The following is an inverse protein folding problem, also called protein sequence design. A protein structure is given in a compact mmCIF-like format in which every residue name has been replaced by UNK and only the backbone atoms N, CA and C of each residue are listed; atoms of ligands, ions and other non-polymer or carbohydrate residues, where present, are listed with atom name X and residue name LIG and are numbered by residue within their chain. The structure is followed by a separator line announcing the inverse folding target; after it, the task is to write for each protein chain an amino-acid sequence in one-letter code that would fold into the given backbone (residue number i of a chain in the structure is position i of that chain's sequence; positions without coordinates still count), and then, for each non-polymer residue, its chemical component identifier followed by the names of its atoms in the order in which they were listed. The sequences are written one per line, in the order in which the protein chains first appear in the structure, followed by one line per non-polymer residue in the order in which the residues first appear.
data_IF_544780606758
#
_entry.id   IF_544780606758
#
_cell.length_a   1.000
_cell.length_b   1.000
_cell.length_c   1.000
_cell.angle_alpha   90.00
_cell.angle_beta   90.00
_cell.angle_gamma   90.00
#
_symmetry.space_group_name_H-M   'P 1'
#
loop_
_entity.id
_entity.type
_entity.pdbx_description
1 polymer ?
#
# COMPACT_ATOMS: atom_id res chain seq x y z
N UNK A 1 -9.91 -15.56 6.99
CA UNK A 1 -8.86 -15.05 7.29
C UNK A 1 -8.41 -15.44 9.04
N UNK A 2 -7.29 -15.48 8.89
CA UNK A 2 -7.04 -16.10 10.28
C UNK A 2 -5.56 -14.73 10.73
N UNK A 3 -5.48 -13.97 10.27
CA UNK A 3 -4.28 -12.99 10.31
C UNK A 3 -4.60 -12.41 11.02
N UNK A 4 -3.44 -11.86 12.58
CA UNK A 4 -3.45 -11.40 13.66
C UNK A 4 -3.27 -9.86 13.32
N UNK A 5 -4.52 -9.03 13.45
CA UNK A 5 -4.34 -7.63 13.53
C UNK A 5 -3.76 -7.13 15.19
N UNK A 6 -3.07 -6.25 14.91
CA UNK A 6 -2.66 -5.28 16.05
C UNK A 6 -2.73 -3.81 16.24
N UNK A 7 -3.28 -3.03 16.96
CA UNK A 7 -2.88 -1.83 16.20
C UNK A 7 -1.87 -1.04 16.83
N UNK A 8 -1.10 -0.17 16.04
CA UNK A 8 -0.08 0.40 16.36
C UNK A 8 0.11 1.42 17.80
N UNK A 9 -0.80 1.61 18.01
CA UNK A 9 -1.14 2.97 19.08
C UNK A 9 -1.50 2.08 20.43
N UNK A 10 -0.58 0.67 20.57
CA UNK A 10 -1.25 -0.38 21.48
C UNK A 10 0.41 -0.54 21.76
N UNK A 11 1.19 -0.87 20.83
CA UNK A 11 3.02 -0.77 21.30
C UNK A 11 3.17 0.32 22.00
N UNK A 12 4.49 -0.14 22.48
CA UNK A 12 5.73 0.74 23.16
C UNK A 12 5.97 1.26 22.10
N UNK A 13 5.65 2.22 21.19
CA UNK A 13 6.18 2.47 20.05
C UNK A 13 6.62 3.95 19.68
N UNK A 14 7.51 4.64 19.97
CA UNK A 14 7.70 6.09 19.93
C UNK A 14 8.13 6.65 18.73
N UNK A 15 9.19 5.68 18.22
CA UNK A 15 9.87 6.05 16.76
C UNK A 15 8.33 6.99 15.62
N UNK A 16 9.21 7.75 14.66
CA UNK A 16 8.21 8.69 13.85
C UNK A 16 9.14 8.11 12.01
N UNK A 17 7.93 8.36 10.90
CA UNK A 17 8.23 8.49 9.74
C UNK A 17 8.97 6.89 9.58
N UNK A 18 10.16 6.99 8.62
CA UNK A 18 10.75 5.69 8.37
C UNK A 18 10.77 4.59 9.56
N UNK A 19 11.52 4.91 10.61
CA UNK A 19 12.42 4.46 12.22
C UNK A 19 10.44 4.05 12.87
N UNK A 20 9.81 4.64 12.34
CA UNK A 20 8.64 3.67 13.19
C UNK A 20 8.10 2.51 12.36
N UNK A 21 8.51 2.53 11.34
CA UNK A 21 7.95 1.17 10.39
C UNK A 21 9.75 0.38 10.39
N UNK A 22 10.20 0.46 10.55
CA UNK A 22 11.40 -0.32 10.94
C UNK A 22 11.43 -1.08 12.51
N UNK A 23 11.05 -0.27 13.32
CA UNK A 23 10.67 -1.05 14.91
C UNK A 23 9.45 -1.16 14.90
N UNK A 24 8.24 -1.54 14.02
CA UNK A 24 7.13 -1.98 14.23
C UNK A 24 7.73 -3.40 13.52
N UNK A 25 8.32 -3.58 12.11
CA UNK A 25 9.03 -4.70 11.54
C UNK A 25 9.82 -5.36 12.65
N UNK A 26 10.97 -5.28 13.42
CA UNK A 26 11.51 -5.46 14.52
C UNK A 26 10.75 -6.21 15.70
N UNK A 27 9.76 -5.34 15.93
CA UNK A 27 8.96 -6.04 17.08
C UNK A 27 8.23 -7.06 16.79
N UNK A 28 7.44 -7.10 15.25
CA UNK A 28 6.89 -8.37 15.00
C UNK A 28 8.09 -9.73 14.48
N UNK A 29 9.53 -9.40 14.45
CA UNK A 29 10.42 -10.23 13.96
C UNK A 29 9.87 -10.16 12.08
N UNK A 30 9.48 -9.48 11.87
CA UNK A 30 9.42 -9.65 10.29
C UNK A 30 10.35 -9.76 9.51
N UNK A 31 10.55 -10.27 8.85
CA UNK A 31 11.49 -10.40 7.42
C UNK A 31 10.90 -9.40 6.24
N UNK A 32 9.88 -9.34 5.93
CA UNK A 32 9.34 -8.33 4.80
C UNK A 32 8.52 -7.57 5.26
N UNK A 33 8.34 -6.47 4.97
CA UNK A 33 7.73 -5.16 4.61
C UNK A 33 7.15 -4.74 3.37
N UNK A 34 5.57 -4.66 3.10
CA UNK A 34 5.39 -3.94 1.68
C UNK A 34 4.14 -2.93 2.06
N UNK A 35 5.16 -2.10 1.13
CA UNK A 35 4.78 0.09 0.82
C UNK A 35 4.27 -0.08 0.02
N UNK A 36 3.20 0.52 0.00
CA UNK A 36 2.77 1.59 -1.38
C UNK A 36 4.12 2.13 -2.47
N UNK A 37 3.95 2.32 -3.49
CA UNK A 37 5.07 2.63 -4.38
C UNK A 37 6.01 4.04 -3.85
N UNK A 38 5.16 4.91 -3.32
CA UNK A 38 5.50 6.27 -2.96
C UNK A 38 6.15 6.22 -1.22
N UNK A 39 6.41 5.13 -0.46
CA UNK A 39 6.99 4.15 0.08
C UNK A 39 8.69 4.75 -0.14
N UNK A 40 9.21 4.38 -1.01
CA UNK A 40 10.30 5.31 -1.62
C UNK A 40 11.60 6.51 -1.24
N UNK A 41 10.20 7.60 -1.06
CA UNK A 41 10.30 8.43 -0.71
C UNK A 41 11.25 8.84 0.43
N UNK A 42 10.56 7.91 1.53
CA UNK A 42 10.68 7.83 3.14
C UNK A 42 11.74 7.25 3.61
N UNK A 43 11.07 5.88 3.05
CA UNK A 43 11.80 4.83 3.62
C UNK A 43 13.63 5.45 3.45
N UNK A 44 14.24 4.47 4.86
CA UNK A 44 15.32 4.34 4.82
C UNK A 44 15.87 2.85 4.65
N UNK A 45 16.08 2.52 3.44
CA UNK A 45 15.98 1.23 2.83
C UNK A 45 17.34 0.36 3.32
N UNK A 46 18.52 0.95 3.55
CA UNK A 46 19.87 0.39 4.15
C UNK A 46 19.51 0.01 5.48
N UNK A 47 18.33 0.36 6.72
CA UNK A 47 18.73 0.10 7.85
C UNK A 47 17.36 -0.75 7.57
N UNK A 48 16.61 -1.17 7.04
CA UNK A 48 16.16 -2.26 6.71
C UNK A 48 16.56 -3.23 6.31
N UNK A 49 17.75 -3.23 5.32
CA UNK A 49 18.47 -4.08 4.57
C UNK A 49 19.19 -4.69 5.51
N UNK A 50 19.90 -3.73 6.81
CA UNK A 50 20.85 -3.90 7.61
C UNK A 50 20.32 -5.07 8.79
N UNK A 51 18.91 -4.75 9.04
CA UNK A 51 18.18 -5.24 9.83
C UNK A 51 17.38 -6.35 9.23
N UNK A 52 18.04 -7.41 8.25
CA UNK A 52 17.80 -8.74 7.61
C UNK A 52 16.16 -8.25 7.22
N UNK A 53 15.31 -7.19 7.18
CA UNK A 53 14.10 -6.73 6.34
C UNK A 53 14.23 -6.06 5.07
N UNK A 54 13.63 -7.30 3.95
CA UNK A 54 13.12 -6.59 2.55
C UNK A 54 12.21 -5.71 2.48
N UNK A 55 12.15 -4.76 1.11
CA UNK A 55 10.84 -4.03 1.26
C UNK A 55 10.48 -3.87 0.07
N UNK A 56 9.22 -4.36 0.01
CA UNK A 56 8.33 -4.83 -1.31
C UNK A 56 7.51 -3.50 -1.50
N UNK A 57 6.98 -2.77 -2.81
CA UNK A 57 6.94 -2.46 -2.78
C UNK A 57 5.67 -2.86 -4.16
N UNK A 58 4.26 -2.49 -3.46
CA UNK A 58 2.98 -2.48 -4.25
C UNK A 58 2.79 -1.13 -5.29
N UNK A 59 3.52 -1.35 -6.87
CA UNK A 59 3.43 -0.22 -7.66
C UNK A 59 1.54 -0.61 -8.06
N UNK A 60 0.69 0.16 -7.79
CA UNK A 60 -0.32 0.08 -7.98
C UNK A 60 -0.69 0.61 -9.40
N UNK A 61 -1.05 -0.34 -10.69
CA UNK A 61 -1.34 0.55 -11.65
C UNK A 61 -2.27 0.90 -11.79
N UNK A 62 -3.22 1.63 -11.73
CA UNK A 62 -4.95 2.20 -12.00
C UNK A 62 -5.02 1.36 -13.45
N UNK A 63 -6.63 0.72 -13.19
CA UNK A 63 -7.15 0.40 -14.70
C UNK A 63 -7.97 1.46 -15.00
N UNK A 64 -7.35 1.12 -16.45
CA UNK A 64 -8.26 2.37 -17.01
C UNK A 64 -9.55 1.66 -17.43
N UNK A 65 -10.71 2.61 -17.32
CA UNK A 65 -12.27 3.17 -17.89
C UNK A 65 -12.71 3.64 -18.11
N UNK A 66 -13.98 3.23 -18.87
CA UNK A 66 -14.71 4.89 -19.87
C UNK A 66 -14.60 5.34 -18.82
N UNK A 67 -14.76 6.78 -18.73
CA UNK A 67 -15.26 7.95 -18.01
C UNK A 67 -16.11 9.12 -18.91
N UNK A 68 -17.27 9.57 -18.67
CA UNK A 68 -17.67 10.32 -18.85
C UNK A 68 -17.73 11.27 -19.79
N UNK A 69 -16.37 11.96 -19.30
CA UNK A 69 -16.18 13.70 -19.59
C UNK A 69 -14.78 12.95 -20.17
N UNK A 70 -14.08 13.02 -21.36
CA UNK A 70 -12.73 12.94 -22.18
C UNK A 70 -11.99 11.93 -21.79
N UNK A 71 -10.48 11.98 -21.57
CA UNK A 71 -9.74 10.81 -21.24
C UNK A 71 -10.02 10.43 -19.69
N UNK A 72 -9.40 8.95 -19.90
CA UNK A 72 -9.36 8.68 -18.67
C UNK A 72 -8.20 9.40 -17.82
N UNK A 73 -8.21 10.06 -16.14
CA UNK A 73 -7.84 10.42 -15.35
C UNK A 73 -7.70 9.49 -14.42
N UNK A 74 -6.18 8.92 -14.43
CA UNK A 74 -5.79 8.27 -13.00
C UNK A 74 -6.17 8.76 -11.56
N UNK A 75 -5.60 7.84 -10.52
CA UNK A 75 -5.58 8.65 -8.89
C UNK A 75 -7.28 9.48 -8.26
N UNK A 76 -7.99 8.60 -9.10
CA UNK A 76 -9.33 9.04 -9.19
C UNK A 76 -9.74 7.56 -8.06
N UNK A 77 -10.72 8.06 -6.76
CA UNK A 77 -11.63 7.38 -5.60
C UNK A 77 -12.25 5.98 -6.92
N UNK A 78 -12.66 4.76 -5.57
CA UNK A 78 -13.56 4.17 -6.30
C UNK A 78 -15.14 4.60 -6.59
N UNK A 79 -15.69 5.98 -6.20
CA UNK A 79 -16.63 6.20 -6.62
C UNK A 79 -16.69 6.80 -7.68
N UNK A 80 -15.35 7.65 -8.35
CA UNK A 80 -15.26 7.91 -9.82
C UNK A 80 -15.83 6.60 -10.39
N UNK A 81 -15.46 5.32 -10.28
CA UNK A 81 -15.28 4.29 -10.94
C UNK A 81 -16.86 3.74 -10.84
N UNK A 82 -17.74 3.84 -9.48
CA UNK A 82 -19.12 3.28 -9.76
C UNK A 82 -19.91 3.95 -10.54
N UNK A 83 -19.37 5.59 -10.40
CA UNK A 83 -20.91 6.54 -11.38
C UNK A 83 -20.53 6.45 -13.07
N UNK A 84 -19.24 5.84 -13.05
CA UNK A 84 -18.79 6.24 -14.42
C UNK A 84 -19.17 4.73 -15.16
N UNK A 85 -18.95 3.52 -14.31
CA UNK A 85 -18.98 2.14 -14.59
C UNK A 85 -20.18 1.02 -13.79
N UNK A 86 -20.48 1.56 -12.68
CA UNK A 86 -21.42 0.84 -12.19
C UNK A 86 -20.88 -0.13 -11.10
N UNK A 87 -21.33 -0.98 -10.52
CA UNK A 87 -20.54 -1.68 -9.36
C UNK A 87 -19.94 -2.83 -9.90
N UNK A 88 -19.75 -3.39 -10.97
CA UNK A 88 -19.35 -4.75 -11.37
C UNK A 88 -17.29 -4.00 -11.65
N UNK A 89 -16.81 -4.33 -10.36
CA UNK A 89 -15.19 -3.88 -10.86
C UNK A 89 -14.33 -5.10 -11.53
N UNK A 90 -15.22 -5.84 -11.66
CA UNK A 90 -14.10 -7.46 -11.73
C UNK A 90 -13.56 -7.39 -12.87
N UNK A 91 -13.74 -6.71 -13.84
CA UNK A 91 -13.68 -7.03 -15.27
C UNK A 91 -12.17 -6.07 -15.40
N UNK A 92 -12.46 -4.67 -14.68
CA UNK A 92 -11.56 -3.75 -14.83
C UNK A 92 -10.47 -3.91 -14.07
N UNK A 93 -10.20 -4.78 -12.31
CA UNK A 93 -9.26 -5.32 -11.76
C UNK A 93 -8.68 -6.64 -12.08
N UNK A 94 -9.00 -7.38 -13.09
CA UNK A 94 -8.49 -8.83 -13.50
C UNK A 94 -8.16 -8.97 -14.61
N UNK A 95 -8.43 -7.76 -15.64
CA UNK A 95 -8.47 -7.75 -17.00
C UNK A 95 -8.99 -8.75 -17.70
N UNK A 96 -9.82 -9.49 -17.70
CA UNK A 96 -10.71 -10.50 -17.66
C UNK A 96 -11.91 -10.28 -18.26
#
# INVERSE_FOLDING_TARGET
MNTRIVRASELPITSRKSQLILDLCQHFGAEKYLSGALGKNYLDEDRFADAGITIDYQDFRHPAYPQLWGNFEPYMCIVDYWMNCGSDIHHVLTGK
#
